data_IF_275498186446
#
_entry.id   IF_275498186446
#
_cell.length_a   1.000
_cell.length_b   1.000
_cell.length_c   1.000
_cell.angle_alpha   90.00
_cell.angle_beta   90.00
_cell.angle_gamma   90.00
#
_symmetry.space_group_name_H-M   'P 1'
#
loop_
_entity.id
_entity.type
_entity.pdbx_description
1 polymer ?
#
# COMPACT_ATOMS: atom_id res chain seq x y z
N UNK A 1 -1.46 -38.23 6.80
CA UNK A 1 -2.88 -37.21 7.05
C UNK A 1 -2.38 -36.15 5.92
N UNK A 2 -3.60 -35.77 5.17
CA UNK A 2 -3.68 -34.98 4.33
C UNK A 2 -4.28 -33.79 4.92
N UNK A 3 -3.53 -33.07 5.88
CA UNK A 3 -3.82 -31.61 6.44
C UNK A 3 -5.04 -31.00 5.45
N UNK A 4 -6.40 -30.38 5.99
CA UNK A 4 -7.06 -30.04 4.99
C UNK A 4 -6.42 -28.46 4.70
N UNK A 5 -6.99 -27.86 3.65
CA UNK A 5 -6.26 -26.65 3.49
C UNK A 5 -6.87 -25.28 4.35
N UNK A 6 -5.53 -24.69 5.16
CA UNK A 6 -6.00 -23.59 5.59
C UNK A 6 -6.62 -22.26 4.64
N UNK A 7 -7.60 -22.12 4.13
CA UNK A 7 -8.32 -21.03 3.44
C UNK A 7 -8.66 -19.75 3.57
N UNK A 8 -8.22 -18.79 3.22
CA UNK A 8 -8.22 -17.40 4.12
C UNK A 8 -8.70 -16.44 3.18
N UNK A 9 -10.28 -15.68 3.23
CA UNK A 9 -10.85 -15.17 2.00
C UNK A 9 -11.00 -13.44 2.76
N UNK A 10 -10.58 -12.84 1.81
CA UNK A 10 -10.71 -11.33 2.40
C UNK A 10 -12.08 -10.42 1.58
N UNK A 11 -12.40 -10.19 3.13
CA UNK A 11 -13.60 -9.58 2.31
C UNK A 11 -13.60 -8.51 1.43
N UNK A 12 -14.65 -8.15 0.55
CA UNK A 12 -15.11 -7.45 -0.35
C UNK A 12 -16.42 -7.08 -0.45
N UNK A 13 -16.97 -5.36 -0.77
CA UNK A 13 -18.10 -5.15 -0.61
C UNK A 13 -19.06 -5.71 -1.35
N UNK A 14 -20.12 -6.10 -0.94
CA UNK A 14 -20.90 -6.35 -2.22
C UNK A 14 -21.48 -7.81 -2.01
N UNK A 15 -22.48 -7.90 -2.92
CA UNK A 15 -23.44 -9.89 -2.96
C UNK A 15 -22.38 -10.44 -3.53
N UNK A 16 -21.07 -10.01 -4.11
CA UNK A 16 -20.23 -11.26 -4.97
C UNK A 16 -19.44 -12.02 -3.79
N UNK A 17 -19.67 -11.40 -2.45
CA UNK A 17 -18.35 -12.06 -1.27
C UNK A 17 -19.41 -13.43 -0.56
N UNK A 18 -20.75 -12.92 -0.45
CA UNK A 18 -21.76 -14.21 -0.06
C UNK A 18 -21.76 -15.43 -0.95
N UNK A 19 -21.63 -15.11 -2.13
CA UNK A 19 -21.57 -15.79 -3.43
C UNK A 19 -20.51 -16.34 -3.83
N UNK A 20 -19.09 -16.17 -3.31
CA UNK A 20 -17.86 -16.52 -3.30
C UNK A 20 -17.37 -18.07 -1.88
N UNK A 21 -17.95 -16.96 -0.90
CA UNK A 21 -17.84 -18.28 0.25
C UNK A 21 -19.13 -19.40 0.16
N UNK A 22 -20.19 -19.18 -0.42
CA UNK A 22 -20.97 -20.09 -0.89
C UNK A 22 -19.84 -21.36 -1.73
N UNK A 23 -19.60 -20.78 -2.71
CA UNK A 23 -19.10 -21.70 -3.51
C UNK A 23 -17.66 -22.15 -3.09
N UNK A 24 -16.95 -21.63 -2.30
CA UNK A 24 -16.00 -22.05 -1.63
C UNK A 24 -16.35 -23.01 -1.01
N UNK A 25 -16.93 -23.08 -0.20
CA UNK A 25 -17.91 -24.14 1.07
C UNK A 25 -17.80 -25.38 0.36
N UNK A 26 -18.47 -25.08 -0.97
CA UNK A 26 -19.29 -26.35 -1.82
C UNK A 26 -18.23 -27.14 -2.28
N UNK A 27 -17.11 -26.34 -2.95
CA UNK A 27 -15.77 -26.89 -3.48
C UNK A 27 -15.11 -27.46 -2.29
N UNK A 28 -14.64 -26.81 -1.16
CA UNK A 28 -13.80 -27.26 -0.01
C UNK A 28 -14.83 -27.39 1.30
N UNK A 29 -15.99 -28.96 1.09
CA UNK A 29 -16.72 -29.01 2.53
C UNK A 29 -16.06 -28.96 3.87
N UNK A 30 -14.90 -29.91 3.63
CA UNK A 30 -13.66 -30.31 4.75
C UNK A 30 -12.91 -28.66 5.17
N UNK A 31 -12.59 -27.90 4.01
CA UNK A 31 -11.71 -26.71 4.00
C UNK A 31 -11.93 -25.70 5.95
N UNK A 32 -10.49 -25.76 6.16
CA UNK A 32 -11.16 -24.35 7.27
C UNK A 32 -10.91 -23.33 6.81
N UNK A 33 -12.19 -22.64 6.42
CA UNK A 33 -12.19 -21.30 5.61
C UNK A 33 -12.45 -19.91 6.98
N UNK A 34 -11.18 -19.42 6.89
CA UNK A 34 -11.26 -18.19 7.72
C UNK A 34 -11.58 -17.07 6.98
N UNK A 35 -12.95 -15.93 6.95
CA UNK A 35 -13.42 -14.89 6.16
C UNK A 35 -12.80 -13.37 7.15
N UNK A 36 -11.76 -12.57 6.32
CA UNK A 36 -11.41 -11.29 7.42
C UNK A 36 -12.93 -10.42 6.93
N UNK A 37 -13.52 -10.33 7.75
CA UNK A 37 -14.92 -9.39 7.59
C UNK A 37 -14.40 -7.94 8.08
N UNK A 38 -15.29 -6.67 7.91
CA UNK A 38 -15.53 -5.67 8.82
C UNK A 38 -16.02 -6.10 9.79
N UNK A 39 -15.77 -5.18 11.19
CA UNK A 39 -16.66 -5.59 12.27
C UNK A 39 -18.03 -5.31 11.90
N UNK A 40 -18.71 -4.66 10.94
CA UNK A 40 -20.06 -4.23 11.53
C UNK A 40 -20.81 -5.36 10.41
N UNK A 41 -20.12 -6.54 10.04
CA UNK A 41 -20.48 -7.58 8.80
C UNK A 41 -21.21 -8.53 9.92
N UNK A 42 -22.38 -8.94 9.30
CA UNK A 42 -23.27 -9.96 9.78
C UNK A 42 -22.85 -11.26 9.73
N UNK A 43 -22.01 -11.46 10.92
CA UNK A 43 -21.58 -12.86 10.82
C UNK A 43 -22.52 -14.12 11.18
N UNK A 44 -23.57 -13.95 11.03
CA UNK A 44 -24.81 -15.07 10.73
C UNK A 44 -24.81 -15.67 9.57
N UNK A 45 -24.76 -14.62 8.75
CA UNK A 45 -24.38 -14.89 7.35
C UNK A 45 -23.52 -16.29 6.74
N UNK A 46 -22.04 -16.44 7.52
CA UNK A 46 -21.37 -16.98 7.61
C UNK A 46 -20.77 -18.32 8.31
N UNK A 47 -21.80 -18.07 9.43
CA UNK A 47 -21.81 -18.62 10.64
C UNK A 47 -22.45 -19.76 9.98
N UNK A 48 -23.50 -20.00 9.09
CA UNK A 48 -24.51 -20.36 8.47
C UNK A 48 -23.32 -21.73 7.35
N UNK A 49 -22.74 -21.00 6.92
CA UNK A 49 -21.45 -21.52 5.87
C UNK A 49 -20.59 -22.52 6.86
N UNK A 50 -20.19 -22.15 7.81
CA UNK A 50 -19.40 -23.17 8.93
C UNK A 50 -17.95 -22.16 8.44
N UNK A 51 -17.91 -21.09 8.16
CA UNK A 51 -16.77 -19.81 7.87
C UNK A 51 -16.65 -19.30 9.29
N UNK A 52 -15.14 -19.33 9.68
CA UNK A 52 -14.96 -18.48 10.58
C UNK A 52 -14.64 -17.06 10.16
N UNK A 53 -15.58 -15.88 11.23
CA UNK A 53 -15.45 -14.27 11.03
C UNK A 53 -14.16 -14.36 12.00
N UNK A 54 -13.73 -13.57 11.14
CA UNK A 54 -12.48 -12.34 11.47
C UNK A 54 -12.57 -11.37 11.61
N UNK A 55 -13.75 -10.00 12.14
CA UNK A 55 -14.22 -8.97 12.33
C UNK A 55 -12.25 -7.75 12.60
N UNK A 56 -11.86 -8.03 11.95
CA UNK A 56 -9.97 -7.08 11.81
C UNK A 56 -10.38 -6.13 10.89
N UNK A 57 -10.96 -6.19 9.45
CA UNK A 57 -11.13 -4.94 8.79
C UNK A 57 -12.00 -3.34 9.17
N UNK A 58 -10.94 -2.48 8.82
CA UNK A 58 -11.57 -1.27 9.20
C UNK A 58 -12.62 -0.78 8.14
N UNK A 59 -13.70 -0.51 8.96
CA UNK A 59 -14.64 0.20 7.96
C UNK A 59 -14.81 0.91 6.62
N UNK A 60 -15.39 0.80 5.41
CA UNK A 60 -14.66 1.43 4.21
C UNK A 60 -14.77 2.92 3.91
N UNK A 61 -15.32 3.29 5.02
CA UNK A 61 -15.38 4.75 5.09
C UNK A 61 -14.18 5.84 5.99
N UNK A 62 -13.42 4.78 7.09
CA UNK A 62 -12.21 5.07 7.72
C UNK A 62 -10.78 4.87 6.88
N UNK A 63 -10.37 5.90 7.08
CA UNK A 63 -8.30 5.89 6.37
C UNK A 63 -7.84 5.20 7.65
N UNK A 64 -7.34 4.04 6.03
CA UNK A 64 -6.27 3.37 6.44
C UNK A 64 -5.03 4.00 6.82
N UNK A 65 -4.79 3.80 8.19
CA UNK A 65 -2.99 3.73 8.74
C UNK A 65 -2.50 2.51 8.07
N UNK A 66 -1.10 2.99 7.82
CA UNK A 66 -0.05 1.76 7.50
C UNK A 66 -0.12 1.09 8.61
N UNK A 67 -0.28 1.04 10.16
CA UNK A 67 -0.51 0.69 11.09
C UNK A 67 -1.25 -0.39 11.42
N UNK A 68 -2.13 -0.13 10.66
CA UNK A 68 -3.85 -1.20 10.75
C UNK A 68 -3.08 -2.33 9.97
N UNK A 69 -2.84 -1.82 8.80
CA UNK A 69 -2.23 -2.88 7.43
C UNK A 69 -1.31 -3.85 8.40
N UNK A 70 -0.04 -3.27 8.63
CA UNK A 70 0.42 -4.23 9.71
C UNK A 70 0.44 -4.98 10.51
N UNK A 71 -0.93 -5.29 11.46
CA UNK A 71 -1.69 -5.74 12.52
C UNK A 71 -2.56 -6.85 11.83
N UNK A 72 -3.13 -6.01 10.21
CA UNK A 72 -4.02 -7.31 9.58
C UNK A 72 -2.82 -8.42 9.13
N UNK A 73 -1.52 -7.89 8.31
CA UNK A 73 -0.75 -8.52 7.95
C UNK A 73 0.00 -9.47 8.92
N UNK A 74 -0.16 -9.14 10.34
CA UNK A 74 0.58 -9.60 10.97
C UNK A 74 0.09 -10.80 11.23
N UNK A 75 -1.47 -10.69 11.58
CA UNK A 75 -2.63 -11.48 12.25
C UNK A 75 -3.03 -12.29 10.94
N UNK A 76 -2.84 -12.41 9.81
CA UNK A 76 -3.13 -13.10 8.94
C UNK A 76 -1.78 -13.70 8.05
N UNK A 77 -0.33 -13.54 8.65
CA UNK A 77 0.63 -14.54 9.24
C UNK A 77 0.70 -15.49 9.85
N UNK A 78 0.00 -15.16 11.30
CA UNK A 78 0.01 -15.80 12.64
C UNK A 78 -0.91 -16.94 12.34
N UNK A 79 -1.86 -16.51 11.33
CA UNK A 79 -2.57 -17.63 10.72
C UNK A 79 -2.28 -19.56 9.87
N UNK A 80 -0.89 -18.66 8.96
CA UNK A 80 -0.32 -19.36 8.16
C UNK A 80 -1.33 -20.13 7.29
N UNK A 81 -1.93 -19.20 6.37
CA UNK A 81 -3.16 -19.60 5.46
C UNK A 81 -2.45 -20.64 4.37
N UNK A 82 -2.59 -21.65 3.93
CA UNK A 82 -2.37 -22.43 2.78
C UNK A 82 -2.75 -21.82 1.33
N UNK A 83 -3.85 -21.20 1.37
CA UNK A 83 -4.77 -20.58 0.35
C UNK A 83 -5.31 -19.33 0.55
N UNK A 84 -4.52 -18.30 0.00
CA UNK A 84 -4.79 -16.63 0.17
C UNK A 84 -5.79 -16.21 -0.83
N UNK A 85 -7.00 -15.77 -0.45
CA UNK A 85 -8.37 -15.62 -1.92
C UNK A 85 -9.12 -14.07 -1.83
N UNK A 86 -8.88 -13.60 -2.88
CA UNK A 86 -8.70 -11.91 -2.64
C UNK A 86 -9.86 -11.62 -4.11
N UNK A 87 -11.21 -10.86 -4.13
CA UNK A 87 -12.02 -11.17 -4.64
C UNK A 87 -12.42 -10.31 -5.98
N UNK A 88 -11.10 -9.18 -6.06
CA UNK A 88 -10.73 -8.16 -6.91
C UNK A 88 -9.29 -7.89 -7.32
N UNK A 89 -9.27 -8.04 -8.57
CA UNK A 89 -8.00 -7.99 -8.85
C UNK A 89 -7.07 -6.19 -8.69
N UNK A 90 -7.33 -6.08 -7.77
CA UNK A 90 -6.75 -4.32 -7.19
C UNK A 90 -5.01 -4.65 -6.84
N UNK A 91 -3.79 -3.57 -7.08
CA UNK A 91 -2.93 -3.50 -7.02
C UNK A 91 -2.92 -3.65 -5.64
N UNK A 92 -3.37 -3.11 -4.54
CA UNK A 92 -3.60 -3.13 -3.06
C UNK A 92 -3.70 -4.73 -3.18
N UNK A 93 -4.25 -5.47 -2.80
CA UNK A 93 -5.10 -6.46 -2.60
C UNK A 93 -3.87 -7.63 -3.45
N UNK A 94 -3.23 -7.00 -4.35
CA UNK A 94 -2.05 -7.98 -4.69
C UNK A 94 -0.73 -8.32 -3.59
N UNK A 95 -0.69 -7.08 -3.85
CA UNK A 95 0.61 -6.78 -2.40
C UNK A 95 0.02 -7.52 -1.37
N UNK A 96 -0.97 -7.39 -0.75
CA UNK A 96 -1.75 -7.99 0.73
C UNK A 96 -1.33 -9.55 0.16
N UNK A 97 -2.25 -9.97 -0.62
CA UNK A 97 -1.98 -11.51 -0.80
C UNK A 97 -0.57 -11.58 -1.23
N UNK A 98 -0.09 -11.13 -1.69
CA UNK A 98 1.72 -11.71 -1.60
C UNK A 98 2.45 -11.38 -0.65
N UNK A 99 1.97 -10.39 0.35
CA UNK A 99 2.38 -10.36 1.79
C UNK A 99 1.79 -11.38 2.45
N UNK A 100 1.15 -11.64 2.50
CA UNK A 100 0.04 -12.76 3.47
C UNK A 100 0.74 -13.88 3.52
N UNK A 101 1.59 -14.49 3.03
CA UNK A 101 2.48 -15.43 2.97
C UNK A 101 1.85 -16.94 3.02
N UNK A 102 0.87 -16.93 1.96
CA UNK A 102 0.28 -18.00 1.70
C UNK A 102 1.13 -18.94 0.46
N UNK A 103 0.96 -19.88 0.66
CA UNK A 103 1.82 -20.48 -0.80
C UNK A 103 0.49 -20.76 -2.12
N UNK A 104 -0.56 -20.88 -2.03
CA UNK A 104 -1.32 -20.10 -2.77
C UNK A 104 -2.45 -18.95 -2.86
N UNK A 105 -2.15 -18.57 -4.03
CA UNK A 105 -3.10 -17.25 -4.10
C UNK A 105 -4.08 -16.88 -5.19
N UNK A 106 -5.26 -16.84 -4.94
CA UNK A 106 -6.28 -16.74 -5.96
C UNK A 106 -7.23 -15.95 -6.07
N UNK A 107 -7.38 -15.27 -7.29
CA UNK A 107 -8.48 -13.99 -7.28
C UNK A 107 -9.41 -14.72 -7.59
N UNK A 108 -10.42 -14.19 -6.71
CA UNK A 108 -12.31 -14.94 -7.54
C UNK A 108 -12.64 -13.45 -7.82
N UNK A 109 -13.15 -13.62 -9.44
CA UNK A 109 -13.56 -12.49 -10.12
C UNK A 109 -14.78 -12.33 -9.98
N UNK A 110 -16.11 -11.26 -9.97
CA UNK A 110 -17.03 -11.10 -9.91
C UNK A 110 -18.12 -12.36 -10.71
N UNK A 111 -16.99 -12.45 -11.85
CA UNK A 111 -17.77 -13.22 -12.94
C UNK A 111 -17.83 -14.97 -12.49
N UNK A 112 -16.82 -14.78 -11.58
CA UNK A 112 -16.60 -16.74 -11.41
C UNK A 112 -15.47 -17.38 -11.58
N UNK A 113 -14.70 -16.36 -12.44
CA UNK A 113 -13.78 -17.14 -12.79
C UNK A 113 -12.53 -17.26 -11.61
N UNK A 114 -11.58 -17.92 -11.70
CA UNK A 114 -10.65 -18.12 -10.55
C UNK A 114 -9.36 -17.72 -11.25
N UNK A 115 -8.41 -17.06 -10.62
CA UNK A 115 -7.26 -16.94 -11.72
C UNK A 115 -5.98 -16.93 -10.69
N UNK A 116 -5.11 -17.54 -10.66
CA UNK A 116 -3.43 -17.71 -9.79
C UNK A 116 -3.50 -16.42 -10.37
N UNK A 117 -2.98 -15.81 -8.92
CA UNK A 117 -2.17 -14.70 -8.85
C UNK A 117 -0.44 -14.44 -8.90
N UNK A 118 -0.52 -15.14 -10.21
CA UNK A 118 1.10 -15.10 -10.52
C UNK A 118 1.54 -13.29 -10.22
N UNK A 119 3.28 -13.24 -10.05
CA UNK A 119 3.77 -12.19 -9.13
C UNK A 119 4.22 -11.67 -10.64
N UNK A 120 3.60 -11.37 -11.55
CA UNK A 120 4.00 -10.89 -13.38
C UNK A 120 3.95 -8.91 -13.07
N UNK A 121 3.51 -8.60 -12.21
CA UNK A 121 3.49 -7.25 -12.12
C UNK A 121 3.73 -6.34 -10.61
N UNK A 122 4.72 -7.69 -9.91
CA UNK A 122 5.47 -7.08 -8.93
C UNK A 122 6.82 -5.98 -9.09
N UNK A 123 7.14 -6.82 -10.78
CA UNK A 123 7.99 -5.75 -10.88
C UNK A 123 7.64 -4.30 -11.89
N UNK A 124 6.79 -3.83 -12.08
CA UNK A 124 6.29 -2.76 -12.27
C UNK A 124 5.75 -1.57 -10.98
N UNK A 125 5.33 -2.13 -9.94
CA UNK A 125 4.80 -1.91 -8.39
C UNK A 125 5.98 -1.59 -7.91
N UNK A 126 7.06 -2.38 -8.03
CA UNK A 126 8.63 -2.14 -7.59
C UNK A 126 9.27 -1.11 -8.39
N UNK A 127 8.88 -0.73 -9.20
CA UNK A 127 9.39 0.29 -10.06
C UNK A 127 8.45 1.57 -9.95
N UNK A 128 7.61 1.74 -10.19
CA UNK A 128 7.04 2.84 -9.38
C UNK A 128 7.24 3.42 -8.24
N UNK A 129 7.47 2.53 -6.99
CA UNK A 129 7.63 2.52 -5.58
C UNK A 129 9.16 3.21 -5.60
N UNK A 130 9.98 2.42 -6.34
CA UNK A 130 11.44 3.23 -6.76
C UNK A 130 11.30 4.42 -7.01
N UNK A 131 10.57 5.07 -7.94
CA UNK A 131 10.66 6.15 -8.68
C UNK A 131 10.45 6.97 -7.57
N UNK A 132 9.14 6.55 -6.61
CA UNK A 132 9.16 7.70 -5.71
C UNK A 132 9.52 8.10 -4.55
N UNK A 133 10.59 6.32 -4.53
CA UNK A 133 11.54 6.62 -3.38
C UNK A 133 12.86 7.50 -3.69
N UNK A 134 13.00 7.25 -5.25
CA UNK A 134 14.25 8.08 -5.46
C UNK A 134 14.28 9.15 -5.15
N UNK A 135 12.84 10.18 -6.00
CA UNK A 135 12.41 11.38 -5.79
C UNK A 135 12.64 12.19 -4.09
N UNK A 136 12.22 11.33 -3.38
CA UNK A 136 12.13 11.37 -1.72
C UNK A 136 13.54 11.71 -1.46
N UNK A 137 14.28 10.53 -1.52
CA UNK A 137 15.54 11.10 -1.42
C UNK A 137 16.42 11.50 -2.16
N UNK A 138 16.20 12.13 -3.02
CA UNK A 138 17.19 13.23 -3.71
C UNK A 138 16.68 14.48 -3.06
N UNK A 139 15.29 14.89 -2.80
CA UNK A 139 15.05 16.07 -1.99
C UNK A 139 15.68 15.77 -0.47
N UNK A 140 15.59 14.58 0.32
CA UNK A 140 16.41 14.61 1.15
C UNK A 140 17.71 14.23 1.25
N UNK A 141 18.27 14.12 0.28
CA UNK A 141 19.81 14.55 0.02
C UNK A 141 20.05 15.87 0.29
N UNK A 142 19.13 16.68 -1.12
CA UNK A 142 19.64 18.11 -0.96
C UNK A 142 18.98 18.80 -0.11
N UNK A 143 17.74 18.59 0.75
CA UNK A 143 17.97 19.25 2.26
C UNK A 143 18.92 18.84 3.14
N UNK A 144 19.60 17.80 3.24
CA UNK A 144 21.08 17.75 3.82
C UNK A 144 21.91 17.86 3.88
N UNK A 145 22.19 18.63 2.41
CA UNK A 145 23.22 19.02 1.71
C UNK A 145 23.22 20.77 2.23
N UNK A 146 21.77 21.16 2.30
CA UNK A 146 21.77 23.14 2.30
C UNK A 146 21.81 23.11 3.94
N UNK A 147 21.85 22.08 4.75
CA UNK A 147 21.95 22.41 6.58
C UNK A 147 22.95 21.89 6.75
N UNK A 148 23.66 20.83 5.91
CA UNK A 148 24.98 20.71 6.60
C UNK A 148 26.21 21.20 5.59
N UNK A 149 26.09 21.41 5.10
CA UNK A 149 27.23 22.13 4.61
C UNK A 149 27.00 23.48 4.58
N UNK A 150 27.94 23.82 5.84
CA UNK A 150 28.65 25.17 6.49
C UNK A 150 29.16 26.20 4.97
N UNK A 151 27.70 27.41 4.89
CA UNK A 151 28.62 28.20 3.73
C UNK A 151 29.81 28.97 5.02
N UNK A 152 30.70 28.51 4.39
CA UNK A 152 32.12 29.38 4.32
C UNK A 152 32.04 31.02 4.42
N UNK A 153 32.05 30.98 5.10
CA UNK A 153 31.38 33.32 5.04
C UNK A 153 33.02 33.73 4.40
N UNK A 154 33.76 33.51 4.10
CA UNK A 154 35.12 33.71 3.78
C UNK A 154 34.88 34.26 2.36
N UNK A 155 33.56 34.53 1.40
CA UNK A 155 33.30 35.44 0.17
C UNK A 155 32.48 36.56 0.32
N UNK A 156 32.52 36.53 1.71
CA UNK A 156 31.83 38.27 1.55
C UNK A 156 32.49 39.56 1.47
N UNK A 157 33.36 39.42 0.48
CA UNK A 157 34.43 40.62 0.03
C UNK A 157 33.48 41.79 -0.40
N UNK A 158 33.81 42.61 1.60
CA UNK A 158 32.93 44.08 1.61
C UNK A 158 33.62 44.72 0.46
N UNK A 159 32.23 45.81 -0.52
CA UNK A 159 32.71 46.43 -1.28
C UNK A 159 33.31 47.45 -0.66
N UNK A 160 34.62 47.66 -0.98
CA UNK A 160 35.95 49.53 -0.49
C UNK A 160 34.86 50.68 -0.92
N UNK A 161 34.79 51.06 0.03
CA UNK A 161 34.04 52.37 -0.29
C UNK A 161 35.40 53.55 -0.55
N UNK A 162 35.91 53.46 -1.89
CA UNK A 162 37.30 53.59 -3.08
C UNK A 162 36.87 53.85 -4.10
N UNK A 163 35.79 53.64 -4.76
CA UNK A 163 35.61 53.25 -5.91
C UNK A 163 34.85 54.62 -6.56
N UNK A 164 34.12 55.26 -5.84
CA UNK A 164 33.35 56.77 -6.14
C UNK A 164 34.47 57.71 -6.52
N UNK A 165 34.75 57.46 -7.69
CA UNK A 165 35.48 58.18 -8.65
C UNK A 165 34.10 59.98 -8.88
N UNK A 166 34.27 60.91 -7.78
CA UNK A 166 33.61 61.75 -8.19
C UNK A 166 34.13 62.71 -9.28
N UNK A 167 34.14 62.73 -10.48
CA UNK A 167 34.28 63.25 -11.71
C UNK A 167 33.17 63.47 -12.79
N UNK A 168 32.67 64.67 -13.12
CA UNK A 168 32.87 65.07 -14.27
C UNK A 168 31.69 64.85 -14.86
N UNK A 169 31.00 65.99 -15.45
CA UNK A 169 30.36 67.43 -15.81
C UNK A 169 29.17 67.10 -16.61
N UNK A 170 28.64 67.96 -17.21
CA UNK A 170 27.64 68.54 -18.15
C UNK A 170 26.20 68.68 -17.65
N UNK A 171 25.89 69.52 -17.09
CA UNK A 171 24.77 70.89 -18.15
C UNK A 171 24.68 70.06 -19.37
N UNK A 172 23.28 70.55 -19.22
CA UNK A 172 22.09 71.21 -20.41
C UNK A 172 20.72 71.61 -19.98
N UNK A 173 20.94 72.83 -19.78
CA UNK A 173 19.41 73.25 -19.68
C UNK A 173 19.23 73.83 -20.59
N UNK A 174 18.42 73.71 -21.73
CA UNK A 174 18.32 74.50 -22.95
C UNK A 174 16.86 74.68 -23.09
N UNK A 175 16.38 76.07 -23.08
CA UNK A 175 14.59 76.32 -23.30
C UNK A 175 14.77 76.49 -25.08
#
# INVERSE_FOLDING_TARGET
MISEPNITVFYSYGVHFLRTARALRQRHEAAAITAFVPKDFPEELLSSLNIRCLPLLPNPSQKRSLKHVATILRAIRGMRPDVFIVLFDSPKLRTLAALSGAGERLCYHPDGRITPMRWSFAGSLARSFMQAFRGRLRYTYIWCHVHFTRVDRSMVQKPSISDLDFSDTDQDTGV
#
